data_IF_154553724243
#
_entry.id   IF_154553724243
#
_cell.length_a   1.000
_cell.length_b   1.000
_cell.length_c   1.000
_cell.angle_alpha   90.00
_cell.angle_beta   90.00
_cell.angle_gamma   90.00
#
_symmetry.space_group_name_H-M   'P 1'
#
loop_
_entity.id
_entity.type
_entity.pdbx_description
1 polymer ?
#
# COMPACT_ATOMS: atom_id res chain seq x y z
N UNK A 1 5.58 -23.40 -20.99
CA UNK A 1 4.44 -22.28 -21.02
C UNK A 1 4.37 -21.81 -20.36
N UNK A 2 3.56 -22.54 -19.19
CA UNK A 2 2.77 -22.08 -18.20
C UNK A 2 3.32 -21.63 -16.98
N UNK A 3 4.75 -22.19 -16.80
CA UNK A 3 5.51 -22.30 -15.83
C UNK A 3 6.30 -20.57 -15.76
N UNK A 4 6.28 -20.33 -17.09
CA UNK A 4 6.98 -18.98 -17.41
C UNK A 4 5.98 -17.80 -17.33
N UNK A 5 4.45 -18.06 -17.33
CA UNK A 5 3.73 -17.61 -16.92
C UNK A 5 3.47 -16.86 -15.47
N UNK A 6 3.16 -18.17 -14.63
CA UNK A 6 3.25 -18.36 -13.20
C UNK A 6 4.41 -17.89 -12.39
N UNK A 7 5.89 -17.64 -13.62
CA UNK A 7 7.17 -17.31 -12.91
C UNK A 7 6.50 -15.45 -13.01
N UNK A 8 6.45 -14.77 -14.00
CA UNK A 8 6.00 -14.00 -14.20
C UNK A 8 5.16 -12.95 -13.49
N UNK A 9 4.33 -13.86 -13.36
CA UNK A 9 2.85 -13.39 -12.08
C UNK A 9 3.23 -12.84 -10.86
N UNK A 10 4.23 -14.08 -10.41
CA UNK A 10 5.06 -14.23 -9.32
C UNK A 10 6.14 -12.74 -9.03
N UNK A 11 7.13 -12.07 -9.70
CA UNK A 11 7.83 -11.58 -10.38
C UNK A 11 6.99 -9.97 -10.27
N UNK A 12 5.99 -9.48 -11.16
CA UNK A 12 5.16 -8.81 -11.57
C UNK A 12 4.97 -8.26 -9.85
N UNK A 13 3.82 -8.90 -8.88
CA UNK A 13 3.46 -9.39 -7.28
C UNK A 13 5.10 -8.50 -6.43
N UNK A 14 5.80 -9.26 -6.70
CA UNK A 14 7.23 -8.53 -5.57
C UNK A 14 7.19 -7.15 -5.96
N UNK A 15 7.42 -6.79 -7.71
CA UNK A 15 7.69 -5.40 -8.36
C UNK A 15 6.63 -4.65 -7.51
N UNK A 16 5.13 -4.90 -7.27
CA UNK A 16 4.21 -4.19 -6.93
C UNK A 16 4.50 -3.76 -5.27
N UNK A 17 4.43 -5.09 -4.27
CA UNK A 17 4.70 -4.87 -3.19
C UNK A 17 6.14 -3.85 -2.84
N UNK A 18 7.17 -4.10 -3.62
CA UNK A 18 8.03 -3.24 -3.51
C UNK A 18 8.08 -2.05 -4.02
N UNK A 19 7.58 -1.50 -5.18
CA UNK A 19 6.74 -0.11 -5.40
C UNK A 19 5.48 0.43 -3.98
N UNK A 20 4.93 -0.03 -3.96
CA UNK A 20 3.80 0.42 -3.01
C UNK A 20 4.59 0.90 -1.06
N UNK A 21 5.86 0.01 -1.11
CA UNK A 21 6.68 0.14 -0.11
C UNK A 21 7.51 1.46 -0.14
N UNK A 22 8.21 1.47 -1.57
CA UNK A 22 8.88 2.49 -1.44
C UNK A 22 7.84 4.03 -1.67
N UNK A 23 6.61 3.85 -2.29
CA UNK A 23 5.63 4.94 -2.32
C UNK A 23 5.21 5.60 -0.51
N UNK A 24 5.53 4.41 0.04
CA UNK A 24 5.24 4.97 1.57
C UNK A 24 6.21 5.08 2.08
N UNK A 25 7.19 5.32 1.73
CA UNK A 25 8.20 5.69 2.54
C UNK A 25 8.37 6.98 1.67
N UNK A 26 8.77 7.45 0.32
CA UNK A 26 8.80 8.09 -0.21
C UNK A 26 7.92 9.68 0.20
N UNK A 27 6.87 9.12 0.80
CA UNK A 27 5.47 9.81 1.24
C UNK A 27 5.74 10.19 2.65
N UNK A 28 6.01 9.35 3.31
CA UNK A 28 6.77 9.89 4.96
C UNK A 28 7.85 10.58 5.04
N UNK A 29 8.52 10.90 3.85
CA UNK A 29 9.76 11.51 3.86
C UNK A 29 9.72 12.76 3.61
N UNK A 30 8.56 13.17 1.97
CA UNK A 30 8.05 14.57 2.01
C UNK A 30 7.08 14.64 3.26
N UNK A 31 6.78 14.32 4.05
CA UNK A 31 5.70 14.88 4.91
C UNK A 31 6.97 15.29 6.57
N UNK A 32 7.86 14.34 6.46
CA UNK A 32 8.93 14.71 7.27
C UNK A 32 9.86 16.44 7.28
N UNK A 33 10.10 16.03 5.86
CA UNK A 33 11.02 17.26 5.00
C UNK A 33 10.36 18.44 4.80
N UNK A 34 9.05 18.78 4.43
CA UNK A 34 7.19 19.60 4.59
C UNK A 34 7.81 20.21 5.90
N UNK A 35 7.33 19.21 7.24
CA UNK A 35 7.33 19.84 8.69
C UNK A 35 8.90 20.52 8.87
N UNK A 36 9.72 20.16 8.50
CA UNK A 36 11.00 20.56 8.71
C UNK A 36 11.66 22.07 8.36
N UNK A 37 10.54 22.22 7.33
CA UNK A 37 11.22 22.99 6.12
C UNK A 37 10.53 24.20 6.41
N UNK A 38 9.20 23.72 7.32
CA UNK A 38 8.12 25.40 7.27
C UNK A 38 8.14 25.74 8.79
N UNK A 39 9.16 24.90 9.92
CA UNK A 39 8.33 25.13 11.38
C UNK A 39 7.27 24.10 11.96
N UNK A 40 6.78 23.80 10.82
CA UNK A 40 5.58 22.77 10.93
C UNK A 40 5.76 21.63 12.63
N UNK A 41 4.92 20.97 12.69
CA UNK A 41 4.89 20.43 13.40
C UNK A 41 5.39 19.08 13.30
N UNK A 42 7.00 19.36 14.05
CA UNK A 42 8.00 18.02 13.37
C UNK A 42 7.03 16.44 13.76
N UNK A 43 6.79 16.75 15.12
CA UNK A 43 5.81 15.24 15.57
C UNK A 43 4.67 14.80 14.62
N UNK A 44 3.80 15.44 14.18
CA UNK A 44 2.98 15.51 13.45
C UNK A 44 3.97 14.45 11.91
N UNK A 45 4.77 15.34 11.35
CA UNK A 45 5.63 14.96 10.28
C UNK A 45 6.43 13.17 10.40
N UNK A 46 6.59 13.14 11.86
CA UNK A 46 7.28 12.28 12.33
C UNK A 46 6.79 10.98 12.45
N UNK A 47 5.20 11.27 13.06
CA UNK A 47 4.00 10.04 13.18
C UNK A 47 3.53 9.81 11.90
N UNK A 48 3.29 10.65 10.81
CA UNK A 48 3.02 10.37 9.21
C UNK A 48 4.24 9.79 8.73
N UNK A 49 5.63 9.67 9.18
CA UNK A 49 6.65 9.09 8.21
C UNK A 49 6.72 7.03 9.13
N UNK A 50 6.62 7.44 10.33
CA UNK A 50 6.71 6.04 11.04
C UNK A 50 5.41 5.02 11.00
N UNK A 51 4.08 5.44 10.49
CA UNK A 51 2.68 4.97 9.59
C UNK A 51 3.09 4.94 8.41
N UNK A 52 3.75 5.69 7.75
CA UNK A 52 4.03 4.80 6.00
C UNK A 52 5.61 3.64 6.36
N UNK A 53 6.26 4.12 7.00
CA UNK A 53 7.50 2.71 7.40
C UNK A 53 6.67 1.38 7.81
N UNK A 54 5.66 1.75 9.13
CA UNK A 54 4.85 0.54 9.40
C UNK A 54 4.01 -0.21 8.07
N UNK A 55 3.47 0.64 7.23
CA UNK A 55 2.23 -0.03 6.20
C UNK A 55 3.42 -0.86 5.45
N UNK A 56 4.59 0.20 4.89
CA UNK A 56 5.45 -0.32 4.22
C UNK A 56 5.70 -1.79 4.43
N UNK A 57 6.18 -1.59 5.60
CA UNK A 57 7.15 -2.97 5.86
C UNK A 57 5.86 -4.07 6.36
N UNK A 58 5.21 -3.72 6.36
CA UNK A 58 3.96 -5.19 6.91
C UNK A 58 3.61 -5.74 5.73
N UNK A 59 3.66 -4.90 4.46
CA UNK A 59 3.13 -5.49 3.07
C UNK A 59 4.02 -6.43 2.56
N UNK A 60 5.31 -5.83 3.02
CA UNK A 60 7.06 -6.69 2.54
C UNK A 60 7.14 -7.98 3.03
N UNK A 61 6.59 -8.23 4.48
CA UNK A 61 6.07 -9.12 5.39
C UNK A 61 4.93 -10.43 4.73
N UNK A 62 4.73 -10.47 3.69
CA UNK A 62 4.26 -11.22 2.92
C UNK A 62 4.12 -12.67 2.98
N UNK A 63 6.15 -12.69 2.45
CA UNK A 63 6.09 -14.29 2.57
C UNK A 63 7.08 -14.81 3.99
N UNK A 64 7.19 -14.17 4.82
CA UNK A 64 7.42 -15.04 6.21
C UNK A 64 6.07 -15.16 7.15
N UNK A 65 5.15 -13.74 6.88
CA UNK A 65 3.34 -13.88 7.42
C UNK A 65 2.80 -13.27 6.33
N UNK A 66 1.91 -14.45 5.87
CA UNK A 66 0.65 -13.77 5.14
C UNK A 66 -0.42 -13.11 5.55
N UNK A 67 -0.20 -13.21 6.77
CA UNK A 67 -1.54 -12.53 7.66
C UNK A 67 -1.30 -11.73 7.58
N UNK A 68 -0.10 -10.70 7.85
CA UNK A 68 0.49 -9.42 8.01
C UNK A 68 0.56 -8.39 7.00
N UNK A 69 1.31 -9.52 5.57
CA UNK A 69 1.18 -9.08 4.25
C UNK A 69 -0.64 -8.65 4.03
N UNK A 70 -1.55 -9.14 4.52
CA UNK A 70 -3.17 -8.58 4.36
C UNK A 70 -3.44 -7.70 4.87
N UNK A 71 -3.15 -7.72 6.00
CA UNK A 71 -3.60 -6.55 7.16
C UNK A 71 -2.91 -5.20 6.44
N UNK A 72 -1.45 -5.51 6.13
CA UNK A 72 -0.22 -3.76 5.72
C UNK A 72 -1.07 -3.62 4.13
N UNK A 73 -1.35 -4.70 3.06
CA UNK A 73 -2.16 -4.37 2.10
C UNK A 73 -3.40 -3.55 2.15
N UNK A 74 -4.58 -4.15 3.14
CA UNK A 74 -5.65 -3.95 3.53
C UNK A 74 -5.08 -2.12 3.77
N UNK A 75 -4.68 -2.30 5.06
CA UNK A 75 -4.67 -0.51 5.39
C UNK A 75 -3.87 0.79 4.56
N UNK A 76 -3.42 0.08 3.54
CA UNK A 76 -3.03 0.75 2.18
C UNK A 76 -4.04 0.92 1.11
N UNK A 77 -5.07 -0.31 1.20
CA UNK A 77 -6.17 0.36 0.03
C UNK A 77 -6.80 1.24 0.96
N UNK A 78 -6.82 1.31 2.31
CA UNK A 78 -8.09 2.23 2.99
C UNK A 78 -7.73 3.28 2.83
N UNK A 79 -6.19 3.90 3.45
CA UNK A 79 -5.68 4.83 3.38
C UNK A 79 -5.56 5.56 1.75
N UNK A 80 -5.21 5.16 0.65
CA UNK A 80 -5.64 5.01 -0.42
C UNK A 80 -6.85 6.17 -0.89
N UNK A 81 -7.79 5.26 -0.75
CA UNK A 81 -9.27 5.69 -0.84
C UNK A 81 -9.75 6.71 0.50
N UNK A 82 -9.14 6.61 1.23
CA UNK A 82 -9.34 8.00 1.98
C UNK A 82 -8.41 9.60 1.48
N UNK A 83 -7.51 9.18 1.31
CA UNK A 83 -6.49 10.44 -0.15
C UNK A 83 -7.49 10.59 -0.89
N UNK A 84 -8.25 9.93 -1.56
CA UNK A 84 -8.95 10.20 -3.20
C UNK A 84 -10.04 10.96 -2.36
N UNK A 85 -10.31 10.58 -1.35
CA UNK A 85 -12.10 11.43 -0.92
C UNK A 85 -11.27 12.56 -0.43
N UNK A 86 -10.16 12.79 0.04
CA UNK A 86 -9.73 14.19 1.01
C UNK A 86 -9.19 15.13 -0.25
N UNK A 87 -8.58 14.50 -1.61
CA UNK A 87 -8.13 15.30 -2.53
C UNK A 87 -8.76 15.68 -3.58
N UNK A 88 -9.87 14.74 -3.68
CA UNK A 88 -11.17 15.36 -4.64
C UNK A 88 -11.71 16.45 -3.92
N UNK A 89 -11.87 16.20 -2.83
CA UNK A 89 -12.96 17.38 -1.68
C UNK A 89 -12.31 18.62 -1.17
N UNK A 90 -10.79 18.38 -1.45
CA UNK A 90 -9.67 19.85 -1.13
C UNK A 90 -9.60 20.18 -2.48
N UNK A 91 -9.14 19.80 -3.56
CA UNK A 91 -8.72 20.07 -4.65
C UNK A 91 -9.77 20.99 -5.50
N UNK A 92 -11.11 20.58 -5.69
CA UNK A 92 -12.06 21.23 -6.35
C UNK A 92 -12.40 22.58 -5.33
N UNK A 93 -12.10 22.96 -3.84
CA UNK A 93 -12.49 24.19 -2.98
C UNK A 93 -11.18 25.12 -3.30
N UNK A 94 -9.86 24.06 -3.57
CA UNK A 94 -9.04 25.43 -4.35
C UNK A 94 -8.80 25.53 -5.37
N UNK A 95 -9.47 25.47 -6.24
CA UNK A 95 -9.54 25.47 -7.55
C UNK A 95 -8.78 24.84 -8.49
N UNK A 96 -8.15 23.93 -8.44
CA UNK A 96 -7.01 23.27 -9.10
C UNK A 96 -7.75 22.72 -10.69
N UNK A 97 -6.86 22.94 -11.43
CA UNK A 97 -7.16 22.58 -13.12
C UNK A 97 -7.66 20.85 -13.08
N UNK A 98 -8.81 20.80 -13.71
CA UNK A 98 -9.21 19.81 -13.59
C UNK A 98 -8.75 18.22 -13.93
N UNK A 99 -7.52 18.89 -15.00
CA UNK A 99 -6.34 17.73 -15.37
C UNK A 99 -5.52 17.14 -14.44
N UNK A 100 -5.12 18.34 -13.55
CA UNK A 100 -4.06 17.88 -12.27
C UNK A 100 -4.97 16.68 -11.46
N UNK A 101 -6.45 17.63 -10.41
CA UNK A 101 -6.65 16.38 -10.17
C UNK A 101 -7.49 15.16 -10.77
N UNK A 102 -7.73 15.08 -11.87
CA UNK A 102 -7.89 13.79 -12.37
C UNK A 102 -7.00 13.28 -12.21
N UNK A 103 -5.47 13.24 -12.65
CA UNK A 103 -4.22 12.38 -12.75
C UNK A 103 -4.14 11.91 -10.96
N UNK A 104 -3.91 13.29 -10.57
CA UNK A 104 -3.89 12.50 -8.97
C UNK A 104 -5.06 11.69 -8.48
N UNK A 105 -6.10 11.69 -8.76
CA UNK A 105 -7.40 10.87 -8.18
C UNK A 105 -7.01 9.42 -9.15
N UNK A 106 -6.90 9.32 -9.82
CA UNK A 106 -6.87 8.29 -10.56
C UNK A 106 -5.30 7.23 -10.53
N UNK A 107 -4.48 8.53 -10.16
CA UNK A 107 -3.07 7.27 -9.58
C UNK A 107 -3.39 6.82 -8.43
N UNK A 108 -4.14 7.39 -7.12
CA UNK A 108 -4.13 7.00 -5.93
C UNK A 108 -5.62 5.50 -6.04
N UNK A 109 -6.49 6.02 -6.48
CA UNK A 109 -7.52 4.74 -7.26
C UNK A 109 -6.67 3.85 -7.77
N UNK A 110 -5.72 3.58 -8.62
CA UNK A 110 -4.75 2.49 -9.11
C UNK A 110 -4.21 2.08 -8.15
N UNK A 111 -3.51 2.72 -6.86
CA UNK A 111 -2.59 2.09 -6.08
C UNK A 111 -4.15 1.88 -5.36
N UNK A 112 -4.98 1.96 -5.13
CA UNK A 112 -5.97 0.89 -3.76
C UNK A 112 -6.08 -0.06 -4.62
N UNK A 113 -6.58 0.20 -6.13
CA UNK A 113 -6.63 -1.34 -6.86
C UNK A 113 -5.66 -2.20 -6.45
N UNK A 114 -4.73 -1.99 -6.86
CA UNK A 114 -3.29 -2.35 -6.70
C UNK A 114 -3.22 -3.37 -5.21
N UNK A 115 -3.69 -2.67 -4.08
CA UNK A 115 -3.63 -2.74 -2.29
C UNK A 115 -4.58 -3.89 -2.64
N UNK A 116 -6.02 -4.00 -3.14
CA UNK A 116 -6.57 -4.49 -3.20
C UNK A 116 -6.48 -6.10 -3.26
N UNK A 117 -5.94 -6.22 -4.77
CA UNK A 117 -5.30 -7.16 -5.46
C UNK A 117 -3.99 -8.18 -4.68
N UNK A 118 -3.35 -7.28 -3.95
CA UNK A 118 -1.99 -7.55 -3.46
C UNK A 118 -3.30 -8.38 -1.53
N UNK A 119 -3.88 -8.26 -1.49
CA UNK A 119 -4.62 -8.50 -0.07
C UNK A 119 -5.29 -9.35 -0.44
N UNK A 120 -6.04 -9.56 -1.67
CA UNK A 120 -6.68 -11.02 -2.03
C UNK A 120 -5.53 -12.10 -2.07
N UNK A 121 -4.02 -11.88 -2.86
CA UNK A 121 -3.41 -12.70 -2.71
C UNK A 121 -2.62 -13.17 -1.10
N UNK A 122 -2.32 -12.50 -0.34
CA UNK A 122 -1.97 -12.40 0.81
C UNK A 122 -3.09 -13.90 1.32
N UNK A 123 -4.18 -13.68 1.43
CA UNK A 123 -5.85 -14.19 1.97
C UNK A 123 -5.71 -15.46 1.24
N UNK A 124 -5.17 -15.21 0.10
CA UNK A 124 -5.13 -16.78 -0.54
C UNK A 124 -4.62 -17.77 0.00
N UNK A 125 -3.06 -17.46 -0.10
CA UNK A 125 -2.08 -17.81 0.38
C UNK A 125 -2.34 -18.40 1.98
N UNK A 126 -3.00 -17.36 2.72
CA UNK A 126 -3.45 -17.79 4.30
C UNK A 126 -4.35 -19.44 4.07
N UNK A 127 -5.18 -19.09 3.20
CA UNK A 127 -6.03 -20.20 3.21
C UNK A 127 -5.63 -21.02 2.57
N UNK A 128 -4.59 -21.43 1.52
CA UNK A 128 -4.04 -22.21 0.99
C UNK A 128 -2.76 -23.07 2.50
N UNK A 129 -2.24 -22.30 2.92
CA UNK A 129 -1.85 -22.89 4.30
C UNK A 129 -2.59 -23.61 5.32
N UNK A 130 -4.01 -23.02 5.73
CA UNK A 130 -4.26 -24.10 6.23
C UNK A 130 -5.43 -25.48 5.91
N UNK A 131 -5.16 -25.06 4.85
CA UNK A 131 -5.47 -26.85 3.92
C UNK A 131 -4.68 -27.39 3.85
N UNK A 132 -2.94 -26.87 3.43
CA UNK A 132 -2.33 -27.95 3.40
C UNK A 132 -1.51 -28.42 4.86
N UNK A 133 -2.15 -27.86 6.40
CA UNK A 133 -1.56 -28.47 7.14
C UNK A 133 -1.69 -29.75 7.59
N UNK A 134 -0.78 -30.63 7.42
CA UNK A 134 -0.66 -31.74 7.90
C UNK A 134 -1.61 -32.21 8.87
N UNK A 135 -2.78 -33.92 8.77
CA UNK A 135 -3.87 -34.01 9.56
C UNK A 135 -3.42 -33.66 11.36
N UNK A 136 -4.06 -33.11 12.45
CA UNK A 136 -3.03 -33.63 13.78
C UNK A 136 -3.69 -35.20 13.91
N UNK A 137 -2.06 -35.60 13.48
CA UNK A 137 -1.80 -37.32 14.08
C UNK A 137 -2.64 -36.98 15.58
N UNK A 138 -3.79 -37.91 15.70
CA UNK A 138 -4.33 -38.01 17.36
C UNK A 138 -4.27 -38.55 17.99
#
# INVERSE_FOLDING_TARGET
MIDNILSVERKAKMILRYGIAFYFIYFGLINLWGALSSNGNILMGSIVMLLGLCIGSLILTHFKQPKLGAIGAGLAAVFFLIVVAILAFMEIRDGFSLQMIFLRVIKDLLLAIACMVLCGESLKEMVREKITKPFPVR
#
